data_IF_281402214150
#
_entry.id   IF_281402214150
#
_cell.length_a   1.000
_cell.length_b   1.000
_cell.length_c   1.000
_cell.angle_alpha   90.00
_cell.angle_beta   90.00
_cell.angle_gamma   90.00
#
_symmetry.space_group_name_H-M   'P 1'
#
loop_
_entity.id
_entity.type
_entity.pdbx_description
1 polymer ?
#
# COMPACT_ATOMS: atom_id res chain seq x y z
N UNK A 1 -3.89 9.30 33.20
CA UNK A 1 -2.90 8.25 32.45
C UNK A 1 -2.99 9.19 30.73
N UNK A 2 -1.70 9.43 29.73
CA UNK A 2 -2.24 9.98 28.65
C UNK A 2 -3.17 8.70 27.82
N UNK A 3 -4.15 9.63 27.37
CA UNK A 3 -4.75 8.60 26.10
C UNK A 3 -4.43 8.90 24.60
N UNK A 4 -3.98 8.09 23.76
CA UNK A 4 -3.84 8.00 22.62
C UNK A 4 -4.67 8.03 21.80
N UNK A 5 -5.06 8.60 20.11
CA UNK A 5 -6.16 8.47 19.39
C UNK A 5 -5.16 8.96 18.03
N UNK A 6 -5.79 8.06 16.87
CA UNK A 6 -5.10 9.02 15.39
C UNK A 6 -6.89 8.87 14.76
N UNK A 7 -6.34 10.05 14.36
CA UNK A 7 -7.84 10.08 13.32
C UNK A 7 -7.26 11.13 12.13
N UNK A 8 -8.14 11.36 10.81
CA UNK A 8 -7.99 12.49 10.16
C UNK A 8 -6.41 13.09 9.73
N UNK A 9 -5.62 12.46 9.76
CA UNK A 9 -4.36 12.26 9.84
C UNK A 9 -3.09 12.92 10.37
N UNK A 10 -3.82 13.12 11.74
CA UNK A 10 -3.42 13.20 12.81
C UNK A 10 -3.57 12.51 14.30
N UNK A 11 -2.13 12.12 14.73
CA UNK A 11 -1.93 11.47 16.21
C UNK A 11 -2.25 12.80 17.40
N UNK A 12 -3.43 12.73 18.07
CA UNK A 12 -3.99 12.87 19.51
C UNK A 12 -3.24 12.55 20.50
N UNK A 13 -2.60 13.30 21.39
CA UNK A 13 -2.52 12.98 22.31
C UNK A 13 -2.97 13.88 23.53
N UNK A 14 -3.97 12.96 24.69
CA UNK A 14 -4.34 14.18 25.71
C UNK A 14 -3.53 13.26 26.88
N UNK A 15 -2.68 14.64 27.43
CA UNK A 15 -1.67 14.22 28.63
C UNK A 15 -2.25 14.41 29.82
N UNK A 16 -3.42 15.52 30.18
CA UNK A 16 -3.92 16.23 30.99
C UNK A 16 -5.49 16.57 30.16
N UNK A 17 -6.62 17.08 31.12
CA UNK A 17 -7.75 17.36 30.36
C UNK A 17 -7.84 18.85 29.48
N UNK A 18 -6.38 19.56 29.72
CA UNK A 18 -6.23 21.30 28.88
C UNK A 18 -5.40 21.33 28.06
N UNK A 19 -4.77 19.82 27.93
CA UNK A 19 -3.81 19.76 27.25
C UNK A 19 -3.37 19.02 25.55
N UNK A 20 -4.11 18.92 24.71
CA UNK A 20 -4.24 18.46 23.20
C UNK A 20 -2.61 18.74 22.55
N UNK A 21 -1.26 17.39 22.31
CA UNK A 21 -0.84 17.39 21.24
C UNK A 21 -1.48 17.00 20.31
N UNK A 22 -0.80 17.45 19.17
CA UNK A 22 -1.53 17.60 17.60
C UNK A 22 0.17 16.67 16.78
N UNK A 23 -0.12 15.98 17.03
CA UNK A 23 1.28 15.55 15.70
C UNK A 23 0.76 14.80 14.53
N UNK A 24 1.69 15.94 13.40
CA UNK A 24 1.46 15.43 11.64
C UNK A 24 2.85 14.46 11.41
N UNK A 25 2.31 12.95 11.03
CA UNK A 25 3.49 12.49 10.53
C UNK A 25 3.54 12.65 9.24
N UNK A 26 4.76 13.27 8.85
CA UNK A 26 5.77 13.92 7.79
C UNK A 26 5.67 13.11 6.81
N UNK A 27 5.89 11.76 7.01
CA UNK A 27 7.36 10.47 6.91
C UNK A 27 5.90 9.86 6.02
N UNK A 28 6.70 9.54 4.83
CA UNK A 28 5.81 8.51 3.66
C UNK A 28 6.04 6.92 3.78
N UNK A 29 5.15 6.29 3.59
CA UNK A 29 5.21 4.89 3.40
C UNK A 29 6.61 4.17 2.40
N UNK A 30 7.15 3.35 2.84
CA UNK A 30 8.04 2.72 1.97
C UNK A 30 7.91 1.79 1.58
N UNK A 31 8.13 1.52 0.01
CA UNK A 31 8.35 0.31 -1.11
C UNK A 31 9.59 -0.22 -1.19
N UNK A 32 9.78 -1.81 -0.17
CA UNK A 32 11.10 -2.06 -0.46
C UNK A 32 11.05 -2.77 -1.94
N UNK A 33 9.95 -3.75 -2.14
CA UNK A 33 10.41 -4.66 -3.51
C UNK A 33 9.04 -4.79 -3.87
N UNK A 34 9.07 -5.20 -5.32
CA UNK A 34 7.93 -5.84 -6.23
C UNK A 34 8.60 -6.79 -6.79
N UNK A 35 7.35 -7.85 -6.54
CA UNK A 35 7.83 -8.93 -7.35
C UNK A 35 6.82 -9.31 -8.47
N UNK A 36 6.73 -9.75 -9.41
CA UNK A 36 5.94 -10.41 -10.72
C UNK A 36 5.69 -11.36 -11.20
N UNK A 37 4.39 -12.25 -11.17
CA UNK A 37 5.28 -13.23 -11.70
C UNK A 37 3.31 -13.67 -12.88
N UNK A 38 4.03 -13.95 -13.71
CA UNK A 38 3.12 -14.17 -14.86
C UNK A 38 2.69 -15.57 -15.19
N UNK A 39 1.10 -16.09 -14.81
CA UNK A 39 0.60 -17.43 -15.20
C UNK A 39 -0.48 -17.84 -15.35
N UNK A 40 -0.98 -18.64 -15.74
CA UNK A 40 -2.28 -18.65 -16.43
C UNK A 40 -3.05 -17.70 -17.07
N UNK A 41 -2.39 -16.62 -17.61
CA UNK A 41 -2.92 -15.14 -18.33
C UNK A 41 -3.41 -14.06 -16.71
N UNK A 42 -2.77 -14.76 -15.75
CA UNK A 42 -3.12 -13.71 -14.87
C UNK A 42 -1.50 -12.91 -14.48
N UNK A 43 -1.41 -12.03 -14.05
CA UNK A 43 -0.31 -11.03 -13.71
C UNK A 43 -0.49 -11.12 -11.69
N UNK A 44 0.11 -11.62 -11.27
CA UNK A 44 0.69 -11.72 -9.70
C UNK A 44 1.33 -10.72 -9.11
N UNK A 45 1.23 -9.92 -8.70
CA UNK A 45 1.86 -8.29 -8.05
C UNK A 45 2.07 -8.50 -6.83
N UNK A 46 3.14 -8.81 -6.15
CA UNK A 46 3.95 -8.66 -4.65
C UNK A 46 4.37 -7.59 -4.60
N UNK A 47 4.21 -6.76 -3.08
CA UNK A 47 4.88 -5.59 -2.89
C UNK A 47 5.09 -5.89 -1.18
N UNK A 48 6.51 -5.83 -0.97
CA UNK A 48 6.54 -5.35 0.16
C UNK A 48 7.07 -4.00 1.06
N UNK A 49 5.82 -3.43 1.90
CA UNK A 49 5.53 -2.37 1.93
C UNK A 49 5.13 -1.56 3.75
N UNK A 50 6.19 -1.30 4.43
CA UNK A 50 5.55 -0.62 5.95
C UNK A 50 5.49 1.02 5.86
N UNK A 51 5.02 1.28 6.89
CA UNK A 51 4.63 2.85 7.30
C UNK A 51 5.71 3.16 8.75
N UNK A 52 6.44 3.43 8.83
CA UNK A 52 6.62 3.82 10.20
C UNK A 52 5.72 4.67 11.62
N UNK A 53 5.00 5.39 11.11
CA UNK A 53 4.68 6.40 12.04
C UNK A 53 3.05 6.54 12.09
N UNK A 54 2.24 6.08 10.96
CA UNK A 54 0.84 6.22 11.33
C UNK A 54 0.26 4.76 10.84
N UNK A 55 1.30 3.65 10.34
CA UNK A 55 0.16 2.64 9.21
C UNK A 55 -0.30 2.94 7.83
N UNK A 56 -0.51 1.64 7.31
CA UNK A 56 -1.29 1.78 6.06
C UNK A 56 -2.43 1.96 5.60
N UNK A 57 -3.32 2.50 5.19
CA UNK A 57 -4.55 2.52 4.68
C UNK A 57 -4.84 1.28 3.78
N UNK A 58 -4.26 1.31 2.33
CA UNK A 58 -4.09 1.02 1.88
C UNK A 58 -2.76 1.04 0.57
N UNK A 59 -2.74 -0.28 0.03
CA UNK A 59 -1.44 -0.40 -1.04
C UNK A 59 -2.45 -0.76 -2.18
N UNK A 60 -1.98 -0.28 -3.59
CA UNK A 60 -3.19 -0.44 -4.53
C UNK A 60 -1.92 -0.79 -5.78
N UNK A 61 -2.21 -1.88 -6.43
CA UNK A 61 -1.70 -1.60 -8.08
C UNK A 61 -2.46 -1.02 -9.17
N UNK A 62 -1.83 -0.11 -9.63
CA UNK A 62 -2.17 0.92 -10.64
C UNK A 62 -1.39 0.27 -12.04
N UNK A 63 -2.67 0.09 -12.63
CA UNK A 63 -2.15 -0.20 -13.92
C UNK A 63 -3.55 0.03 -15.21
N UNK A 64 -2.24 -0.08 -16.29
CA UNK A 64 -2.98 0.55 -17.84
C UNK A 64 -2.75 -0.66 -18.58
N UNK A 65 -3.82 -1.22 -19.40
CA UNK A 65 -3.82 -2.16 -20.57
C UNK A 65 -3.27 -1.52 -21.91
N UNK A 66 -2.39 -2.01 -22.77
CA UNK A 66 -2.95 -1.30 -24.07
C UNK A 66 -2.80 -0.02 -24.68
N UNK A 67 -2.14 0.45 -23.45
CA UNK A 67 -2.21 2.33 -22.95
C UNK A 67 -3.89 3.00 -22.69
N UNK A 68 -4.60 2.45 -22.58
CA UNK A 68 -6.06 2.66 -21.72
C UNK A 68 -5.88 3.52 -20.74
N UNK A 69 -6.97 4.07 -20.01
CA UNK A 69 -7.53 4.31 -18.56
C UNK A 69 -6.63 3.45 -17.60
N UNK A 70 -6.23 4.41 -16.96
CA UNK A 70 -5.25 3.65 -15.41
C UNK A 70 -6.71 2.82 -14.28
N UNK A 71 -6.36 2.23 -13.99
CA UNK A 71 -7.46 0.96 -13.10
C UNK A 71 -6.89 0.96 -11.64
N UNK A 72 -7.43 1.05 -10.98
CA UNK A 72 -7.05 0.75 -9.08
C UNK A 72 -7.25 -0.39 -9.03
N UNK A 73 -6.18 -1.04 -8.50
CA UNK A 73 -6.66 -2.55 -7.73
C UNK A 73 -6.29 -2.91 -6.40
N UNK A 74 -7.15 -2.65 -5.32
CA UNK A 74 -6.77 -2.98 -4.28
C UNK A 74 -5.62 -4.19 -3.82
N UNK A 75 -4.58 -4.16 -3.07
CA UNK A 75 -3.68 -5.17 -2.82
C UNK A 75 -3.74 -5.92 -1.50
N UNK A 76 -3.98 -7.09 -1.37
CA UNK A 76 -4.77 -7.11 0.23
C UNK A 76 -3.01 -7.91 0.67
N UNK A 77 -2.91 -7.84 1.82
CA UNK A 77 -1.96 -8.45 2.52
C UNK A 77 -2.30 -9.85 2.61
N UNK A 78 -0.90 -10.77 2.36
CA UNK A 78 -0.71 -12.09 2.23
C UNK A 78 -0.20 -12.75 3.54
N UNK A 79 -0.03 -11.79 4.55
CA UNK A 79 0.12 -12.06 6.21
C UNK A 79 -1.10 -12.62 6.88
N UNK A 80 -1.53 -13.80 7.43
CA UNK A 80 -2.42 -13.57 8.71
C UNK A 80 -1.75 -13.90 9.77
N UNK A 81 -2.45 -13.01 10.65
CA UNK A 81 -1.66 -12.99 12.30
C UNK A 81 -3.01 -13.36 12.88
N UNK A 82 -2.71 -14.23 14.12
CA UNK A 82 -3.39 -14.66 15.39
C UNK A 82 -4.11 -13.92 15.91
N UNK A 83 -3.10 -12.31 16.05
CA UNK A 83 -3.89 -11.18 16.70
C UNK A 83 -3.22 -9.94 16.17
N UNK A 84 -4.33 -9.42 15.76
CA UNK A 84 -3.85 -8.35 14.43
C UNK A 84 -2.57 -7.14 15.42
N UNK A 85 -1.86 -6.48 14.23
CA UNK A 85 -1.07 -5.74 15.52
C UNK A 85 -1.40 -4.70 15.66
N UNK A 86 -0.99 -4.24 16.89
CA UNK A 86 -0.88 -2.68 17.29
C UNK A 86 -0.67 -1.57 16.49
N UNK A 87 -1.66 -0.92 16.19
CA UNK A 87 -1.68 0.58 15.32
C UNK A 87 -1.38 0.07 13.84
N UNK A 88 -2.74 -1.38 13.77
CA UNK A 88 -2.84 -1.60 12.25
C UNK A 88 -1.99 -2.17 11.27
N UNK A 89 -2.47 -2.99 10.39
CA UNK A 89 -1.69 -3.23 9.58
C UNK A 89 -0.12 -2.54 8.80
N UNK A 90 1.22 -2.77 8.44
CA UNK A 90 1.97 -2.15 7.99
C UNK A 90 2.42 -0.89 9.04
N UNK A 91 2.09 -0.80 10.09
CA UNK A 91 2.69 0.10 11.10
C UNK A 91 3.81 -0.45 11.39
N UNK A 92 5.01 0.40 11.58
CA UNK A 92 6.46 -0.07 12.09
C UNK A 92 7.66 0.00 10.95
N UNK A 93 8.55 -0.39 11.64
CA UNK A 93 9.61 -1.01 10.69
C UNK A 93 9.55 -1.71 9.60
N UNK A 94 8.91 -2.95 9.99
CA UNK A 94 9.23 -4.37 9.35
C UNK A 94 7.94 -4.28 8.54
N UNK A 95 8.53 -4.37 7.09
CA UNK A 95 7.73 -4.50 5.80
C UNK A 95 6.80 -5.77 5.81
N UNK A 96 5.32 -5.62 5.39
CA UNK A 96 4.32 -6.29 5.02
C UNK A 96 4.21 -6.55 3.42
N UNK A 97 3.99 -7.95 3.27
CA UNK A 97 3.97 -8.34 1.89
C UNK A 97 2.55 -8.12 1.58
N UNK A 98 1.97 -7.68 0.76
CA UNK A 98 0.57 -6.93 -0.30
C UNK A 98 0.93 -7.82 -1.72
N UNK A 99 -0.27 -8.39 -2.11
CA UNK A 99 -0.18 -9.11 -3.42
C UNK A 99 -1.81 -9.00 -3.56
N UNK A 100 -1.77 -8.39 -4.70
CA UNK A 100 -3.14 -8.99 -5.97
C UNK A 100 -3.11 -9.35 -7.40
N UNK A 101 -3.55 -9.98 -7.71
CA UNK A 101 -3.64 -10.65 -9.25
C UNK A 101 -4.59 -9.80 -10.53
N UNK A 102 -4.07 -9.52 -11.30
CA UNK A 102 -5.06 -9.11 -12.44
C UNK A 102 -5.02 -9.79 -13.53
N UNK A 103 -6.49 -10.29 -14.17
CA UNK A 103 -6.73 -10.82 -15.24
C UNK A 103 -6.24 -10.09 -16.45
N UNK A 104 -5.26 -10.24 -16.92
CA UNK A 104 -5.03 -9.77 -18.85
C UNK A 104 -5.57 -10.61 -19.54
N UNK A 105 -6.61 -10.02 -20.60
CA UNK A 105 -7.37 -10.25 -21.62
C UNK A 105 -6.48 -10.40 -22.32
N UNK A 106 -6.95 -11.21 -23.50
CA UNK A 106 -6.60 -12.12 -24.44
C UNK A 106 -5.52 -11.45 -25.36
N UNK A 107 -5.90 -10.10 -26.20
CA UNK A 107 -6.26 -9.31 -26.72
C UNK A 107 -5.11 -7.49 -25.95
N UNK A 108 -4.85 -8.24 -24.91
CA UNK A 108 -3.73 -7.53 -24.15
C UNK A 108 -2.41 -7.67 -24.84
N UNK A 109 -1.45 -6.68 -25.06
CA UNK A 109 -0.33 -6.73 -25.75
C UNK A 109 0.44 -6.12 -25.09
N UNK A 110 0.03 -5.23 -24.41
CA UNK A 110 1.27 -4.50 -23.14
C UNK A 110 0.29 -4.11 -21.50
N UNK A 111 1.35 -4.07 -21.13
CA UNK A 111 0.79 -3.33 -19.44
C UNK A 111 1.86 -2.81 -18.79
N UNK A 112 1.08 -1.48 -18.55
CA UNK A 112 2.16 -0.49 -17.56
C UNK A 112 1.50 -0.87 -15.86
N UNK A 113 2.50 -0.99 -15.28
CA UNK A 113 1.70 -0.45 -13.56
C UNK A 113 2.93 0.02 -12.80
N UNK A 114 2.17 0.30 -11.80
CA UNK A 114 3.05 0.65 -10.69
C UNK A 114 2.58 0.52 -9.31
N UNK A 115 3.09 0.43 -8.22
CA UNK A 115 2.37 -0.13 -6.73
C UNK A 115 2.14 1.75 -5.87
N UNK A 116 1.12 1.76 -5.57
CA UNK A 116 0.98 2.98 -4.67
C UNK A 116 0.86 2.68 -3.27
N UNK A 117 1.22 3.10 -2.41
CA UNK A 117 0.97 2.62 -0.82
C UNK A 117 0.17 4.11 -0.52
N UNK A 118 -0.58 3.99 0.71
CA UNK A 118 -1.15 5.55 1.35
C UNK A 118 -1.31 5.02 2.77
N UNK A 119 -0.58 5.49 3.64
CA UNK A 119 -0.30 5.47 4.82
C UNK A 119 -2.37 6.54 5.59
N UNK A 120 -2.35 6.06 7.00
CA UNK A 120 -4.06 6.82 7.48
C UNK A 120 -4.18 8.06 7.27
N UNK A 121 -3.14 8.40 6.91
CA UNK A 121 -2.88 10.14 7.24
C UNK A 121 -3.17 10.33 6.01
N UNK A 122 -2.75 10.15 4.62
CA UNK A 122 -2.71 10.71 3.57
C UNK A 122 -1.37 10.77 3.31
N UNK A 123 -0.28 10.24 3.56
CA UNK A 123 0.87 10.22 2.29
C UNK A 123 1.32 9.46 1.91
N UNK A 124 1.50 9.51 0.63
CA UNK A 124 1.33 8.14 0.19
C UNK A 124 2.88 8.41 -0.68
N UNK A 125 3.25 7.06 -1.29
CA UNK A 125 4.86 6.48 -2.00
C UNK A 125 3.95 5.95 -3.33
N UNK A 126 4.80 6.16 -4.71
CA UNK A 126 5.11 5.16 -5.56
C UNK A 126 5.82 4.81 -6.09
N UNK A 127 5.84 3.50 -6.87
CA UNK A 127 7.04 2.81 -7.61
C UNK A 127 6.97 3.73 -9.16
N UNK A 128 8.35 3.44 -9.93
CA UNK A 128 8.33 3.58 -10.76
C UNK A 128 7.39 2.71 -11.58
N UNK A 129 6.88 3.50 -12.84
CA UNK A 129 5.98 2.69 -13.86
C UNK A 129 6.71 1.41 -14.36
N UNK A 130 6.29 0.37 -14.54
CA UNK A 130 6.92 -0.88 -15.11
C UNK A 130 6.24 -1.39 -16.23
N UNK A 131 6.79 -1.14 -17.45
CA UNK A 131 6.14 -1.86 -18.30
C UNK A 131 6.37 -2.52 -19.17
N UNK A 132 6.01 -4.28 -19.93
CA UNK A 132 5.53 -4.91 -19.94
C UNK A 132 4.82 -5.35 -21.58
N UNK A 133 5.86 -5.75 -22.26
CA UNK A 133 4.85 -6.79 -23.82
C UNK A 133 4.73 -7.90 -23.49
N UNK A 134 3.81 -8.32 -23.70
CA UNK A 134 3.12 -9.51 -23.12
C UNK A 134 2.95 -10.57 -24.82
N UNK A 135 3.78 -11.56 -24.94
CA UNK A 135 4.12 -12.31 -26.11
C UNK A 135 3.50 -13.57 -25.67
N UNK A 136 2.54 -13.85 -26.43
CA UNK A 136 1.22 -15.54 -25.83
C UNK A 136 2.10 -16.15 -27.44
#
# INVERSE_FOLDING_TARGET
>A
MPKVSTAYGEIYVIVNPTTLYKFVDPSKPTIYSINTELSDGELLVNASVCDRESGLYGVYLVYSLNGLEWSYQPMHISIRYIVEPIGGYGFGEKPFPYTTKIKIPEEAREIEFYVLAIDNIGNHEATRVYAYSIHR
#
